data_IF_936303131927
#
_entry.id   IF_936303131927
#
_cell.length_a   1.000
_cell.length_b   1.000
_cell.length_c   1.000
_cell.angle_alpha   90.00
_cell.angle_beta   90.00
_cell.angle_gamma   90.00
#
_symmetry.space_group_name_H-M   'P 1'
#
loop_
_entity.id
_entity.type
_entity.pdbx_description
1 polymer ?
#
# COMPACT_ATOMS: atom_id res chain seq x y z
N UNK A 1 22.39 -3.17 4.24
CA UNK A 1 22.04 -3.35 2.66
C UNK A 1 22.18 -2.05 1.87
N UNK A 2 22.82 -2.39 0.54
CA UNK A 2 22.91 -1.16 -0.19
C UNK A 2 21.74 -0.64 -0.53
N UNK A 3 21.24 0.39 -0.91
CA UNK A 3 19.88 0.83 -1.77
C UNK A 3 20.22 0.57 -3.05
N UNK A 4 19.74 -0.28 -3.66
CA UNK A 4 20.22 -1.15 -5.38
C UNK A 4 18.93 0.10 -5.62
N UNK A 5 19.28 1.14 -6.27
CA UNK A 5 17.73 1.62 -7.53
C UNK A 5 17.21 1.24 -8.62
N UNK A 6 17.46 -0.46 -8.98
CA UNK A 6 17.27 -1.30 -9.77
C UNK A 6 16.30 -1.72 -9.11
N UNK A 7 16.41 -1.87 -7.89
CA UNK A 7 15.60 -3.32 -6.56
C UNK A 7 14.41 -2.66 -6.06
N UNK A 8 14.85 -0.71 -6.15
CA UNK A 8 13.67 -0.15 -5.81
C UNK A 8 12.57 0.02 -6.64
N UNK A 9 13.03 0.42 -7.69
CA UNK A 9 12.33 0.50 -9.33
C UNK A 9 11.46 -0.80 -9.15
N UNK A 10 11.75 -1.78 -9.21
CA UNK A 10 11.20 -3.05 -9.40
C UNK A 10 10.20 -3.19 -8.10
N UNK A 11 10.80 -2.93 -6.49
CA UNK A 11 9.52 -3.13 -5.45
C UNK A 11 8.73 -2.22 -6.04
N UNK A 12 8.70 -1.01 -6.18
CA UNK A 12 7.33 0.15 -7.05
C UNK A 12 6.75 -0.44 -7.50
N UNK A 13 7.16 -1.35 -8.97
CA UNK A 13 6.59 -1.89 -9.91
C UNK A 13 5.19 -2.99 -9.21
N UNK A 14 6.45 -3.77 -8.49
CA UNK A 14 5.38 -5.17 -7.89
C UNK A 14 4.33 -4.37 -6.86
N UNK A 15 4.63 -3.38 -6.03
CA UNK A 15 3.82 -2.81 -4.88
C UNK A 15 2.50 -1.99 -6.29
N UNK A 16 2.64 -1.39 -6.92
CA UNK A 16 1.45 -0.64 -7.91
C UNK A 16 1.02 -2.04 -8.71
N UNK A 17 1.30 -3.12 -9.02
CA UNK A 17 0.63 -4.17 -9.67
C UNK A 17 0.07 -4.82 -8.24
N UNK A 18 0.45 -4.94 -7.22
CA UNK A 18 -0.24 -5.57 -5.92
C UNK A 18 -1.24 -4.43 -4.88
N UNK A 19 -0.53 -3.63 -4.56
CA UNK A 19 -1.16 -3.26 -3.61
C UNK A 19 -1.63 -1.85 -4.45
N UNK A 20 -1.52 -1.03 -5.54
CA UNK A 20 -2.43 -0.17 -5.84
C UNK A 20 -4.06 -0.86 -5.98
N UNK A 21 -4.39 -1.81 -6.88
CA UNK A 21 -5.67 -2.15 -7.20
C UNK A 21 -6.49 -2.22 -5.83
N UNK A 22 -5.95 -2.42 -4.65
CA UNK A 22 -6.32 -3.19 -3.80
C UNK A 22 -6.53 -1.75 -2.62
N UNK A 23 -6.10 -1.14 -2.61
CA UNK A 23 -5.97 0.19 -2.05
C UNK A 23 -7.01 1.08 -3.03
N UNK A 24 -6.99 1.04 -4.30
CA UNK A 24 -8.03 1.92 -4.90
C UNK A 24 -9.38 1.00 -4.40
N UNK A 25 -9.69 -0.15 -4.37
CA UNK A 25 -10.95 -0.64 -4.21
C UNK A 25 -11.58 -0.73 -3.10
N UNK A 26 -10.39 -0.77 -2.02
CA UNK A 26 -10.91 0.32 -0.58
C UNK A 26 -11.39 1.34 -0.49
N UNK A 27 -10.59 2.19 -0.86
CA UNK A 27 -11.11 3.62 -1.31
C UNK A 27 -12.06 4.05 -1.77
N UNK A 28 -11.99 3.60 -3.26
CA UNK A 28 -13.80 3.03 -3.92
C UNK A 28 -15.07 2.80 -2.54
N UNK A 29 -14.62 1.76 -1.82
CA UNK A 29 -15.63 1.58 -1.38
C UNK A 29 -16.36 2.20 0.11
N UNK A 30 -15.21 3.28 0.50
CA UNK A 30 -15.51 3.98 2.00
C UNK A 30 -15.49 5.54 1.52
N UNK A 31 -15.05 5.62 0.17
CA UNK A 31 -15.18 7.37 0.34
C UNK A 31 -15.65 7.58 -1.40
N UNK A 32 -16.35 6.60 -2.53
CA UNK A 32 -16.53 7.23 -4.03
C UNK A 32 -15.70 6.80 -4.54
N UNK A 33 -16.67 7.22 -5.75
CA UNK A 33 -15.64 7.34 -7.35
C UNK A 33 -15.29 8.76 -7.33
N UNK A 34 -15.42 9.49 -6.90
CA UNK A 34 -14.79 10.96 -6.94
C UNK A 34 -13.87 11.05 -6.28
N UNK A 35 -13.34 10.50 -5.66
CA UNK A 35 -12.41 10.45 -4.45
C UNK A 35 -11.36 9.99 -4.85
N UNK A 36 -11.36 8.74 -4.49
CA UNK A 36 -10.48 7.40 -4.78
C UNK A 36 -10.32 7.01 -6.35
N UNK A 37 -9.55 8.06 -7.49
CA UNK A 37 -9.12 6.99 -8.17
C UNK A 37 -7.54 6.57 -8.37
N UNK A 38 -7.92 5.57 -9.41
CA UNK A 38 -6.71 4.76 -9.73
C UNK A 38 -5.41 5.26 -9.96
N UNK A 39 -5.60 6.25 -10.54
CA UNK A 39 -4.31 7.48 -10.18
C UNK A 39 -3.85 7.75 -8.60
N UNK A 40 -4.64 8.40 -7.92
CA UNK A 40 -4.89 8.69 -6.78
C UNK A 40 -4.25 7.60 -5.69
N UNK A 41 -4.18 6.29 -6.53
CA UNK A 41 -3.68 5.04 -5.59
C UNK A 41 -2.47 4.56 -6.13
N UNK A 42 -1.95 5.00 -7.35
CA UNK A 42 -0.93 4.73 -8.02
C UNK A 42 0.43 5.98 -7.48
N UNK A 43 -0.15 6.98 -7.13
CA UNK A 43 0.70 8.11 -6.35
C UNK A 43 0.55 7.58 -4.61
N UNK A 44 -0.37 7.01 -3.83
CA UNK A 44 0.11 6.67 -2.68
C UNK A 44 1.25 5.54 -2.59
N UNK A 45 0.85 4.59 -3.50
CA UNK A 45 2.17 3.16 -3.48
C UNK A 45 3.12 4.18 -3.67
N UNK A 46 3.46 4.73 -5.32
CA UNK A 46 4.33 4.83 -5.33
C UNK A 46 5.64 5.85 -4.69
N UNK A 47 4.74 6.94 -3.79
CA UNK A 47 5.23 7.85 -2.60
C UNK A 47 5.21 6.90 -1.28
N UNK A 48 4.59 6.17 -1.04
CA UNK A 48 4.57 5.07 0.54
C UNK A 48 5.93 4.65 0.20
N UNK A 49 6.21 3.40 -0.70
CA UNK A 49 7.21 2.49 -1.11
C UNK A 49 8.82 3.66 -1.18
N UNK A 50 8.53 4.51 -1.96
CA UNK A 50 9.98 5.36 -2.05
C UNK A 50 10.43 6.33 -0.90
N UNK A 51 9.16 6.55 0.19
CA UNK A 51 9.55 7.49 1.23
C UNK A 51 9.91 5.78 2.45
N UNK A 52 9.18 5.34 2.40
CA UNK A 52 9.61 4.16 3.11
C UNK A 52 10.58 3.51 3.04
N UNK A 53 11.17 3.22 1.81
CA UNK A 53 12.62 2.72 1.72
C UNK A 53 13.48 3.79 1.95
N UNK A 54 13.25 5.20 2.10
CA UNK A 54 14.73 6.09 2.37
C UNK A 54 14.13 6.23 4.28
N UNK A 55 13.04 5.99 5.01
CA UNK A 55 13.19 5.91 6.43
C UNK A 55 13.85 4.47 6.77
N UNK A 56 13.17 3.86 6.46
CA UNK A 56 13.94 2.37 6.99
C UNK A 56 15.83 2.28 6.83
N UNK A 57 16.48 2.98 5.51
CA UNK A 57 17.40 3.44 5.71
C UNK A 57 18.03 4.13 6.47
N UNK A 58 17.13 5.09 6.71
CA UNK A 58 17.80 6.09 7.83
C UNK A 58 17.59 6.07 9.59
N UNK A 59 16.82 5.09 9.44
CA UNK A 59 16.26 5.16 11.04
C UNK A 59 16.36 3.90 10.91
N UNK A 60 16.10 3.88 12.94
CA UNK A 60 16.20 2.57 13.34
C UNK A 60 14.80 1.59 13.27
N UNK A 61 14.50 0.35 13.40
CA UNK A 61 13.50 -0.45 12.51
C UNK A 61 12.15 -0.35 13.65
N UNK A 62 12.22 0.30 15.10
CA UNK A 62 10.85 0.26 15.35
C UNK A 62 9.94 1.37 15.02
N UNK A 63 11.23 2.75 15.06
CA UNK A 63 10.97 4.06 14.86
C UNK A 63 10.33 4.16 13.14
N UNK A 64 10.98 3.38 12.15
CA UNK A 64 11.12 3.22 11.38
C UNK A 64 8.94 2.94 10.97
N UNK A 65 8.88 2.33 11.55
CA UNK A 65 7.54 1.20 11.28
C UNK A 65 6.43 2.54 11.90
N UNK A 66 6.69 2.95 12.72
CA UNK A 66 5.64 4.31 13.24
C UNK A 66 5.82 5.25 12.19
N UNK A 67 6.58 5.70 11.81
CA UNK A 67 6.87 6.68 10.55
C UNK A 67 6.46 6.31 9.70
N UNK A 68 6.73 5.05 8.71
CA UNK A 68 6.24 4.19 7.45
C UNK A 68 4.15 4.58 7.85
N UNK A 69 3.78 3.73 9.02
CA UNK A 69 2.65 3.76 9.27
C UNK A 69 1.85 5.06 8.90
N UNK A 70 2.24 6.21 9.61
CA UNK A 70 1.90 7.82 9.66
C UNK A 70 2.04 7.67 8.21
N UNK A 71 3.09 7.99 7.36
CA UNK A 71 2.84 8.55 6.18
C UNK A 71 2.05 7.42 4.99
N UNK A 72 1.98 6.35 5.53
CA UNK A 72 0.62 6.03 4.64
C UNK A 72 -0.67 6.28 5.04
N UNK A 73 -1.38 6.55 5.92
CA UNK A 73 -2.08 7.19 6.43
C UNK A 73 -2.29 8.85 6.15
N UNK A 74 -1.08 9.11 6.01
CA UNK A 74 -1.40 10.97 5.74
C UNK A 74 -1.35 10.79 3.96
N UNK A 75 -0.48 9.58 3.17
CA UNK A 75 -0.68 9.70 1.59
C UNK A 75 -2.11 9.48 1.67
N UNK A 76 -3.00 8.65 1.87
CA UNK A 76 -4.29 8.07 1.53
C UNK A 76 -5.35 9.28 1.96
N UNK A 77 -5.07 10.05 3.16
CA UNK A 77 -5.67 10.97 3.76
C UNK A 77 -5.65 12.54 2.58
N UNK A 78 -4.49 12.69 2.11
CA UNK A 78 -4.16 13.98 1.23
C UNK A 78 -4.78 13.28 -0.70
N UNK A 79 -4.42 11.81 -0.65
CA UNK A 79 -5.09 11.79 -2.05
C UNK A 79 -6.29 11.21 -1.93
N UNK A 80 -6.25 10.63 -1.16
CA UNK A 80 -8.45 10.42 -0.84
C UNK A 80 -9.32 11.25 -0.76
N UNK A 81 -8.98 12.74 -0.31
CA UNK A 81 -9.46 13.66 0.13
C UNK A 81 -10.25 13.43 1.47
N UNK A 82 -9.83 12.43 1.87
CA UNK A 82 -10.74 12.26 3.37
C UNK A 82 -10.39 12.16 4.81
N UNK A 83 -11.12 12.24 5.90
CA UNK A 83 -10.97 12.69 7.39
C UNK A 83 -9.64 11.37 7.45
N UNK A 84 -9.25 11.13 8.81
CA UNK A 84 -8.18 10.51 9.43
C UNK A 84 -8.98 9.06 9.71
N UNK A 85 -10.44 9.12 10.48
CA UNK A 85 -10.88 7.79 10.97
C UNK A 85 -11.03 7.03 9.57
N UNK A 86 -11.36 7.37 7.93
CA UNK A 86 -11.73 7.32 7.02
C UNK A 86 -10.25 7.17 6.45
N UNK A 87 -9.14 7.25 6.56
CA UNK A 87 -7.79 7.10 6.43
C UNK A 87 -7.46 5.98 6.97
N UNK A 88 -8.01 5.51 8.00
CA UNK A 88 -8.14 4.56 9.01
C UNK A 88 -8.65 3.12 8.68
N UNK A 89 -9.36 3.10 8.34
CA UNK A 89 -10.66 2.27 7.53
C UNK A 89 -10.13 1.66 6.20
N UNK A 90 -9.58 2.52 5.33
CA UNK A 90 -9.68 2.42 4.20
C UNK A 90 -7.86 1.37 4.46
N UNK A 91 -6.80 2.03 5.01
CA UNK A 91 -6.04 1.02 5.14
C UNK A 91 -6.48 -0.50 5.85
N UNK A 92 -7.25 -0.10 6.56
CA UNK A 92 -7.11 -1.83 7.77
C UNK A 92 -8.10 -2.57 6.57
N UNK A 93 -9.12 -1.84 5.75
CA UNK A 93 -9.83 -2.48 4.48
C UNK A 93 -8.68 -3.09 3.56
N UNK A 94 -7.97 -2.37 3.01
CA UNK A 94 -7.01 -2.55 1.97
C UNK A 94 -6.14 -4.07 2.60
N UNK A 95 -5.49 -4.19 4.31
CA UNK A 95 -4.54 -5.06 4.66
C UNK A 95 -5.82 -6.21 4.75
N UNK A 96 -7.28 -6.33 5.02
CA UNK A 96 -8.03 -7.54 4.83
C UNK A 96 -8.09 -8.25 3.36
N UNK A 97 -8.21 -7.51 2.11
CA UNK A 97 -8.12 -7.38 1.10
C UNK A 97 -6.94 -8.66 0.76
N UNK A 98 -5.70 -7.44 0.83
CA UNK A 98 -4.71 -8.32 0.62
C UNK A 98 -4.59 -9.85 1.49
N UNK A 99 -4.47 -9.85 2.27
CA UNK A 99 -4.69 -11.16 3.21
C UNK A 99 -5.76 -12.32 2.13
N UNK A 100 -7.33 -11.87 2.06
CA UNK A 100 -7.72 -12.58 1.84
C UNK A 100 -7.45 -12.79 -0.23
N UNK A 101 -6.35 -12.21 -0.64
CA UNK A 101 -5.81 -12.61 -2.08
C UNK A 101 -4.88 -13.15 -2.22
N UNK A 102 -3.90 -13.19 -0.79
CA UNK A 102 -2.95 -13.97 -0.65
C UNK A 102 -3.21 -15.25 -0.66
N UNK A 103 -4.58 -15.53 0.39
CA UNK A 103 -5.02 -16.66 0.80
C UNK A 103 -5.28 -17.49 -0.39
N UNK A 104 -6.25 -16.90 -1.06
CA UNK A 104 -6.54 -17.19 -2.63
C UNK A 104 -5.62 -17.79 -3.81
N UNK A 105 -4.24 -17.00 -3.71
CA UNK A 105 -3.85 -17.39 -4.32
C UNK A 105 -2.76 -18.18 -3.89
N UNK A 106 -2.54 -18.75 -2.35
CA UNK A 106 -1.96 -19.42 -1.88
C UNK A 106 -2.66 -21.34 -2.11
N UNK A 107 -3.97 -20.88 -2.21
CA UNK A 107 -4.86 -22.25 -2.35
C UNK A 107 -4.48 -23.03 -4.18
N UNK A 108 -4.72 -21.93 -4.44
CA UNK A 108 -4.76 -22.23 -6.22
C UNK A 108 -3.71 -22.57 -6.72
N UNK A 109 -2.28 -21.84 -6.30
CA UNK A 109 -1.22 -22.56 -6.20
C UNK A 109 -0.89 -23.91 -5.71
N UNK A 110 -0.97 -23.81 -4.39
CA UNK A 110 -1.53 -25.55 -3.92
C UNK A 110 -2.57 -26.61 -4.78
N UNK A 111 -3.72 -26.11 -4.91
CA UNK A 111 -4.27 -27.18 -6.16
C UNK A 111 -3.42 -27.39 -7.37
N UNK A 112 -2.83 -26.32 -7.87
CA UNK A 112 -1.62 -26.68 -9.31
C UNK A 112 -0.59 -27.18 -8.95
N UNK A 113 -0.54 -27.50 -8.09
CA UNK A 113 1.13 -28.27 -7.75
C UNK A 113 1.08 -29.97 -7.43
N UNK A 114 -0.36 -29.94 -6.74
CA UNK A 114 -1.03 -31.69 -6.12
C UNK A 114 -1.16 -31.91 -6.87
#
# INVERSE_FOLDING_TARGET
MNMNVIELIIQIIVCLVSIAPILWISGRILVGKDRARFTDAIWIVTLGVSIGSIINHLTHRPIAAILTIIIWLLLIKHFFDCGWLKALAISILAAVIFIVVIVLVAIGIGILIL
#
